data_IF_559724255239
#
_entry.id   IF_559724255239
#
_cell.length_a   1.000
_cell.length_b   1.000
_cell.length_c   1.000
_cell.angle_alpha   90.00
_cell.angle_beta   90.00
_cell.angle_gamma   90.00
#
_symmetry.space_group_name_H-M   'P 1'
#
loop_
_entity.id
_entity.type
_entity.pdbx_description
1 polymer ?
#
# COMPACT_ATOMS: atom_id res chain seq x y z
N UNK A 1 2.58 1.80 12.25
CA UNK A 1 4.02 1.51 13.14
C UNK A 1 4.71 -0.36 12.91
N UNK A 2 3.95 -1.20 12.82
CA UNK A 2 4.16 -2.00 12.71
C UNK A 2 4.59 -1.97 11.15
N UNK A 3 3.95 -1.68 9.73
CA UNK A 3 4.95 -2.41 8.55
C UNK A 3 5.41 -1.16 8.14
N UNK A 4 5.61 -0.12 8.92
CA UNK A 4 7.13 0.96 8.40
C UNK A 4 8.24 0.15 9.12
N UNK A 5 8.03 -0.71 10.55
CA UNK A 5 9.13 -1.58 10.95
C UNK A 5 9.57 -2.72 9.79
N UNK A 6 8.78 -3.24 9.42
CA UNK A 6 8.73 -4.76 8.41
C UNK A 6 9.68 -3.90 7.16
N UNK A 7 9.36 -2.29 6.53
CA UNK A 7 10.25 -2.06 5.77
C UNK A 7 11.54 -1.10 6.44
N UNK A 8 12.25 -1.41 7.54
CA UNK A 8 12.81 -0.68 7.92
C UNK A 8 12.89 1.15 7.81
N UNK A 9 11.63 1.38 8.09
CA UNK A 9 11.30 2.99 7.96
C UNK A 9 10.82 3.61 9.19
N UNK A 10 11.42 2.80 10.57
CA UNK A 10 10.75 3.80 11.71
C UNK A 10 11.20 4.91 12.19
N UNK A 11 12.66 5.25 11.09
CA UNK A 11 13.25 6.87 11.70
C UNK A 11 14.42 6.03 12.64
N UNK A 12 15.25 7.47 12.59
CA UNK A 12 16.40 7.73 13.41
C UNK A 12 16.09 7.46 15.08
N UNK A 13 14.48 7.56 15.37
CA UNK A 13 14.36 7.49 16.38
C UNK A 13 13.79 5.91 17.41
N UNK A 14 13.52 5.46 16.24
CA UNK A 14 13.00 3.57 15.91
C UNK A 14 13.58 3.12 15.86
N UNK A 15 13.27 2.10 17.23
CA UNK A 15 13.93 0.64 17.42
C UNK A 15 12.99 -0.56 17.27
N UNK A 16 13.11 -1.49 16.67
CA UNK A 16 12.69 -2.60 17.19
C UNK A 16 13.71 -3.15 18.86
N UNK A 17 12.91 -3.47 19.27
CA UNK A 17 13.34 -4.07 20.92
C UNK A 17 13.61 -5.23 21.49
N UNK A 18 12.02 -5.77 20.26
CA UNK A 18 11.51 -7.19 20.81
C UNK A 18 10.59 -7.48 19.23
N UNK A 19 10.94 -9.69 19.73
CA UNK A 19 10.07 -9.54 18.63
C UNK A 19 11.17 -9.98 16.68
N UNK A 20 10.56 -10.46 15.43
CA UNK A 20 11.26 -10.89 14.66
C UNK A 20 10.05 -10.17 13.49
N UNK A 21 10.27 -10.27 12.60
CA UNK A 21 9.66 -10.16 11.27
C UNK A 21 10.05 -10.87 10.27
N UNK A 22 9.90 -12.28 9.88
CA UNK A 22 10.49 -13.15 9.06
C UNK A 22 9.63 -13.01 7.61
N UNK A 23 10.70 -12.62 6.61
CA UNK A 23 10.37 -12.92 5.22
C UNK A 23 11.45 -13.97 4.71
N UNK A 24 11.18 -14.78 4.12
CA UNK A 24 11.46 -15.80 3.34
C UNK A 24 13.14 -16.05 4.26
N UNK A 25 12.83 -16.58 5.35
CA UNK A 25 14.24 -16.77 6.10
C UNK A 25 14.80 -15.63 6.52
N UNK A 26 14.77 -14.74 6.76
CA UNK A 26 15.40 -13.41 6.62
C UNK A 26 14.99 -12.64 7.90
N UNK A 27 15.23 -12.49 9.16
CA UNK A 27 14.41 -10.90 9.93
C UNK A 27 14.58 -9.93 8.97
N UNK A 28 13.76 -9.06 9.27
CA UNK A 28 13.74 -7.67 7.83
C UNK A 28 14.41 -6.80 8.96
N UNK A 29 13.75 -6.42 10.27
CA UNK A 29 14.32 -5.84 11.28
C UNK A 29 15.71 -5.45 11.61
N UNK A 30 16.49 -6.56 11.21
CA UNK A 30 17.99 -7.02 11.50
C UNK A 30 18.96 -7.22 10.31
N UNK A 31 18.11 -6.86 9.05
CA UNK A 31 18.55 -6.75 7.64
C UNK A 31 19.55 -4.87 7.51
N UNK A 32 20.44 -5.10 7.00
CA UNK A 32 21.41 -4.06 6.53
C UNK A 32 20.79 -3.57 5.72
N UNK A 33 20.70 -1.74 5.53
CA UNK A 33 20.23 -0.86 4.91
C UNK A 33 20.34 -1.49 3.30
N UNK A 34 21.26 -1.77 2.79
CA UNK A 34 21.85 -2.22 1.41
C UNK A 34 20.75 -3.82 1.11
N UNK A 35 20.97 -4.84 2.28
CA UNK A 35 20.12 -5.55 1.98
C UNK A 35 18.40 -5.58 1.69
N UNK A 36 17.78 -4.68 2.76
CA UNK A 36 16.59 -4.31 2.69
C UNK A 36 16.12 -3.61 1.45
N UNK A 37 17.00 -2.59 0.82
CA UNK A 37 17.22 -1.78 -0.26
C UNK A 37 16.73 -3.00 -1.66
N UNK A 38 17.58 -3.73 -1.61
CA UNK A 38 17.25 -5.13 -2.53
C UNK A 38 15.74 -5.98 -2.66
N UNK A 39 15.06 -5.89 -0.65
CA UNK A 39 13.88 -6.42 -1.24
C UNK A 39 12.71 -5.12 -1.40
N UNK A 40 12.84 -3.71 -1.12
CA UNK A 40 11.88 -3.08 -1.22
C UNK A 40 12.22 -2.80 -2.99
N UNK A 41 10.58 -2.39 -3.40
CA UNK A 41 9.84 -2.46 -4.56
C UNK A 41 9.95 -4.33 -5.43
N UNK A 42 11.19 -5.18 -5.53
CA UNK A 42 11.08 -6.41 -6.53
C UNK A 42 10.03 -7.23 -5.37
N UNK A 43 10.18 -7.07 -4.00
CA UNK A 43 9.29 -8.40 -2.98
C UNK A 43 8.87 -7.57 -2.22
N UNK A 44 9.03 -6.24 -1.77
CA UNK A 44 8.17 -5.32 -1.03
C UNK A 44 7.47 -4.34 -1.43
N UNK A 45 6.35 -4.12 -2.13
CA UNK A 45 6.17 -2.36 -2.33
C UNK A 45 5.94 -2.02 -0.94
N UNK A 46 5.49 -0.54 -1.03
CA UNK A 46 4.73 -0.07 0.03
C UNK A 46 3.91 1.25 -0.27
N UNK A 47 1.94 1.24 -0.38
CA UNK A 47 1.73 2.62 -0.46
C UNK A 47 1.58 3.26 0.92
N UNK A 48 1.83 4.55 1.05
CA UNK A 48 1.79 5.52 2.06
C UNK A 48 0.34 6.02 2.52
N UNK A 49 0.05 6.64 3.50
CA UNK A 49 -0.92 7.24 3.90
C UNK A 49 -1.16 8.70 2.88
N UNK A 50 -0.09 9.28 2.62
CA UNK A 50 -0.59 10.47 1.72
C UNK A 50 0.19 10.35 0.74
N UNK A 51 0.16 9.88 -0.78
CA UNK A 51 0.81 9.42 -1.64
C UNK A 51 1.53 10.71 -2.50
N UNK A 52 0.72 12.00 -2.74
CA UNK A 52 1.38 12.97 -2.81
C UNK A 52 2.43 13.40 -2.46
N UNK A 53 2.61 13.43 -1.01
CA UNK A 53 3.66 13.55 -0.41
C UNK A 53 5.10 12.81 -0.40
N UNK A 54 4.99 11.50 -1.30
CA UNK A 54 6.11 10.47 -1.65
C UNK A 54 6.65 11.30 -3.17
N UNK A 55 6.19 12.05 -4.11
CA UNK A 55 6.64 12.50 -4.78
C UNK A 55 7.16 13.98 -4.71
N UNK A 56 8.40 14.07 -5.33
CA UNK A 56 8.86 15.02 -5.47
C UNK A 56 8.13 16.18 -6.12
N UNK A 57 7.66 17.00 -5.69
CA UNK A 57 6.85 17.72 -6.80
C UNK A 57 7.32 18.73 -7.80
N UNK A 58 8.65 19.14 -8.09
CA UNK A 58 9.54 19.09 -9.07
C UNK A 58 9.91 18.84 -9.94
N UNK A 59 9.39 17.33 -10.40
CA UNK A 59 10.00 16.19 -10.86
C UNK A 59 8.86 15.62 -11.60
N UNK A 60 8.67 15.19 -12.70
CA UNK A 60 7.67 14.55 -13.65
C UNK A 60 7.16 13.50 -13.07
N UNK A 61 6.17 12.99 -13.21
CA UNK A 61 5.69 11.38 -12.68
C UNK A 61 6.85 10.29 -13.49
N UNK A 62 7.21 10.28 -14.52
CA UNK A 62 8.01 9.61 -15.26
C UNK A 62 9.42 10.01 -14.92
N UNK A 63 10.14 10.83 -14.60
CA UNK A 63 11.69 11.09 -13.86
C UNK A 63 11.44 10.12 -12.81
N UNK A 64 10.48 10.16 -11.88
CA UNK A 64 10.41 9.33 -10.66
C UNK A 64 10.25 8.05 -10.92
N UNK A 65 9.94 7.46 -11.89
CA UNK A 65 9.04 6.16 -11.87
C UNK A 65 10.44 5.80 -12.54
N UNK A 66 11.17 6.27 -13.58
CA UNK A 66 12.35 5.53 -14.58
C UNK A 66 13.39 5.36 -13.58
N UNK A 67 13.75 6.55 -12.25
CA UNK A 67 14.78 6.53 -11.42
C UNK A 67 14.66 5.01 -10.55
N UNK A 68 13.15 5.26 -10.23
CA UNK A 68 12.76 4.13 -8.91
C UNK A 68 13.21 2.80 -9.56
N UNK A 69 12.81 2.85 -11.04
CA UNK A 69 12.99 1.56 -12.09
C UNK A 69 14.63 1.10 -12.41
N UNK A 70 15.26 2.28 -12.02
CA UNK A 70 17.05 2.41 -12.95
C UNK A 70 17.14 1.78 -11.30
N UNK A 71 17.01 2.00 -10.52
CA UNK A 71 17.79 1.52 -9.02
C UNK A 71 17.50 -0.03 -8.77
N UNK A 72 16.72 -0.56 -9.44
CA UNK A 72 16.79 -2.04 -9.38
C UNK A 72 17.29 -2.69 -10.47
N UNK A 73 16.59 -2.05 -11.86
CA UNK A 73 17.19 -3.14 -12.91
C UNK A 73 17.74 -2.25 -14.19
N UNK A 74 18.77 -2.73 -14.70
CA UNK A 74 19.20 -1.93 -16.35
C UNK A 74 17.55 -1.77 -17.16
N UNK A 75 17.04 -0.74 -17.31
CA UNK A 75 16.35 -0.75 -18.34
C UNK A 75 16.42 0.58 -19.19
N UNK A 76 16.30 0.44 -20.81
CA UNK A 76 16.20 1.25 -21.45
C UNK A 76 15.20 2.33 -21.68
N UNK A 77 14.87 3.40 -21.89
CA UNK A 77 13.67 4.34 -21.66
C UNK A 77 12.64 3.92 -22.61
N UNK A 78 13.15 3.47 -23.37
CA UNK A 78 11.40 2.96 -24.13
C UNK A 78 10.94 1.68 -23.98
N UNK A 79 11.49 0.82 -23.13
CA UNK A 79 11.03 -0.05 -22.62
C UNK A 79 10.19 0.20 -21.32
N UNK A 80 11.10 1.20 -20.43
CA UNK A 80 10.45 2.04 -19.42
C UNK A 80 9.19 2.39 -19.70
N UNK A 81 8.70 2.94 -20.36
CA UNK A 81 7.75 3.87 -21.39
C UNK A 81 6.75 2.83 -21.47
N UNK A 82 6.76 2.01 -22.10
CA UNK A 82 5.77 0.92 -22.31
C UNK A 82 5.54 0.32 -21.75
N UNK A 83 6.29 0.08 -20.19
CA UNK A 83 5.92 -0.79 -18.82
C UNK A 83 5.15 0.12 -18.06
N UNK A 84 5.17 1.53 -18.05
CA UNK A 84 4.47 2.56 -17.24
C UNK A 84 3.47 2.66 -17.89
N UNK A 85 3.32 2.83 -19.03
CA UNK A 85 2.19 3.12 -19.42
C UNK A 85 1.21 2.30 -19.90
N UNK A 86 1.60 1.25 -20.08
CA UNK A 86 0.45 0.01 -19.80
C UNK A 86 0.24 -0.73 -18.32
N UNK A 87 1.30 -0.12 -17.48
CA UNK A 87 0.80 -0.38 -15.97
C UNK A 87 -0.32 0.62 -15.63
N UNK A 88 -0.19 1.71 -16.17
CA UNK A 88 -1.17 3.10 -15.85
C UNK A 88 -2.35 2.52 -16.82
N UNK A 89 -2.39 2.20 -17.92
CA UNK A 89 -3.56 1.44 -19.12
C UNK A 89 -4.15 0.77 -17.67
N UNK A 90 -3.66 -0.20 -16.59
CA UNK A 90 -4.67 -1.39 -16.09
C UNK A 90 -4.86 -0.80 -15.14
N UNK A 91 -4.18 0.55 -14.51
CA UNK A 91 -5.13 1.04 -13.40
C UNK A 91 -5.94 2.56 -13.41
N UNK A 92 -6.48 2.08 -14.98
CA UNK A 92 -7.86 2.63 -15.95
C UNK A 92 -7.57 4.23 -15.84
N UNK A 93 -6.25 4.63 -16.38
CA UNK A 93 -6.02 6.09 -17.04
C UNK A 93 -6.00 6.45 -18.21
N UNK A 94 -7.12 7.22 -18.79
CA UNK A 94 -6.91 6.98 -19.75
C UNK A 94 -6.13 7.88 -20.74
N UNK A 95 -5.55 8.40 -20.59
CA UNK A 95 -4.18 8.97 -21.43
C UNK A 95 -2.82 9.15 -19.89
N UNK A 96 -2.53 7.54 -19.95
CA UNK A 96 -0.60 7.40 -19.05
C UNK A 96 0.08 8.48 -19.45
N UNK A 97 0.19 8.78 -20.69
CA UNK A 97 1.59 9.46 -21.22
C UNK A 97 1.44 10.98 -20.87
N UNK A 98 -0.19 12.06 -20.64
CA UNK A 98 -0.49 12.69 -19.84
C UNK A 98 0.13 12.24 -18.33
N UNK A 99 -0.65 11.31 -18.03
CA UNK A 99 0.03 11.57 -16.60
C UNK A 99 1.45 11.35 -15.90
N UNK A 100 2.22 11.22 -17.10
CA UNK A 100 3.46 10.07 -16.90
C UNK A 100 4.17 11.82 -17.20
N UNK A 101 3.96 12.52 -17.54
CA UNK A 101 4.67 13.91 -18.03
C UNK A 101 4.19 14.84 -16.84
N UNK A 102 3.19 14.73 -16.14
CA UNK A 102 2.77 15.61 -15.32
C UNK A 102 3.41 15.78 -14.01
N UNK A 103 3.84 16.94 -13.48
CA UNK A 103 3.98 17.13 -11.81
C UNK A 103 3.08 16.74 -10.65
N UNK A 104 3.60 15.96 -9.89
CA UNK A 104 2.49 15.90 -9.54
C UNK A 104 1.40 16.76 -8.45
N UNK A 105 1.70 17.99 -8.48
CA UNK A 105 0.95 19.33 -7.98
C UNK A 105 -0.11 19.19 -9.67
N UNK A 106 0.16 18.84 -10.72
CA UNK A 106 -1.21 19.07 -10.96
C UNK A 106 -2.19 18.13 -11.58
N UNK A 107 -1.81 16.46 -10.43
CA UNK A 107 -2.66 15.69 -10.64
C UNK A 107 -3.48 15.84 -9.19
N UNK A 108 -4.86 15.55 -9.56
CA UNK A 108 -6.02 15.62 -8.52
C UNK A 108 -5.50 14.52 -7.05
N UNK A 109 -5.36 14.47 -5.87
CA UNK A 109 -5.53 13.70 -4.64
C UNK A 109 -5.81 12.53 -4.72
N UNK A 110 -6.77 12.23 -5.81
CA UNK A 110 -7.09 10.62 -5.78
C UNK A 110 -5.81 10.55 -6.75
N UNK A 111 -5.62 11.31 -8.25
CA UNK A 111 -4.76 10.82 -8.64
C UNK A 111 -3.33 10.81 -8.30
N UNK A 112 -2.87 11.25 -7.99
CA UNK A 112 -1.58 11.21 -7.14
C UNK A 112 -1.76 9.77 -6.28
N UNK A 113 -2.93 9.70 -5.19
CA UNK A 113 -3.13 8.30 -4.61
C UNK A 113 -2.96 6.78 -5.75
N UNK A 114 -3.76 6.75 -6.68
CA UNK A 114 -3.71 6.22 -7.85
C UNK A 114 -2.38 5.82 -8.34
N UNK A 115 -1.89 6.79 -8.53
CA UNK A 115 -0.40 7.20 -9.13
C UNK A 115 0.58 6.18 -8.57
N UNK A 116 0.61 6.75 -6.89
CA UNK A 116 1.37 5.92 -5.95
C UNK A 116 1.53 4.39 -5.71
N UNK A 117 -0.05 4.02 -6.19
CA UNK A 117 -0.10 2.60 -6.02
C UNK A 117 0.01 2.08 -6.91
N UNK A 118 -0.17 2.37 -8.16
CA UNK A 118 1.11 1.88 -9.58
C UNK A 118 2.12 2.40 -9.80
N UNK A 119 3.07 3.24 -9.26
CA UNK A 119 4.65 3.35 -8.71
C UNK A 119 4.85 1.88 -7.79
N UNK A 120 3.89 1.90 -6.46
CA UNK A 120 4.47 0.25 -5.54
C UNK A 120 4.36 -0.76 -6.42
N UNK A 121 3.64 -0.67 -7.58
CA UNK A 121 3.26 -2.03 -8.41
C UNK A 121 4.41 -2.05 -9.87
N UNK A 122 5.19 -1.06 -9.78
CA UNK A 122 5.41 -1.09 -11.03
C UNK A 122 7.02 -1.84 -10.94
N UNK A 123 7.65 -2.42 -9.94
CA UNK A 123 8.01 -3.75 -10.11
C UNK A 123 7.52 -4.93 -9.51
N UNK A 124 6.32 -4.86 -9.45
CA UNK A 124 5.05 -6.47 -9.23
C UNK A 124 5.82 -6.96 -7.98
N UNK A 125 5.78 -6.34 -6.39
CA UNK A 125 6.51 -7.17 -5.35
C UNK A 125 5.41 -8.13 -4.90
N UNK A 126 5.73 -9.15 -4.69
CA UNK A 126 5.07 -10.30 -3.77
C UNK A 126 4.27 -9.87 -2.62
N UNK A 127 4.89 -8.53 -2.22
CA UNK A 127 3.78 -8.32 -0.94
C UNK A 127 3.62 -6.62 -1.26
N UNK A 128 2.36 -6.21 -1.21
CA UNK A 128 1.76 -4.70 -0.99
C UNK A 128 1.67 -4.43 0.51
N UNK A 129 2.23 -3.26 1.05
CA UNK A 129 1.63 -2.86 2.21
C UNK A 129 1.09 -1.54 2.30
N UNK A 130 0.13 -1.63 2.64
CA UNK A 130 -0.67 -0.30 2.50
C UNK A 130 -0.67 0.46 4.14
N UNK A 131 -0.70 1.82 4.11
CA UNK A 131 -0.64 2.46 4.96
C UNK A 131 -1.99 3.55 4.96
N UNK A 132 -3.23 3.41 5.50
CA UNK A 132 -4.23 4.10 5.53
C UNK A 132 -4.46 4.76 3.94
N UNK A 133 -4.35 3.84 2.74
CA UNK A 133 -4.06 3.63 1.77
C UNK A 133 -5.69 5.31 0.88
N UNK A 134 -6.90 4.41 1.79
CA UNK A 134 -7.94 5.31 1.89
C UNK A 134 -8.11 6.42 2.72
N UNK A 135 -7.39 6.93 3.43
CA UNK A 135 -7.86 7.96 4.33
C UNK A 135 -7.31 9.33 3.52
N UNK A 136 -8.31 10.29 3.73
CA UNK A 136 -8.49 11.98 3.10
C UNK A 136 -8.89 11.83 1.76
N UNK A 137 -9.83 10.95 1.50
CA UNK A 137 -9.83 10.49 0.03
C UNK A 137 -11.32 10.80 0.53
N UNK A 138 -12.06 10.88 -0.64
CA UNK A 138 -14.18 11.52 -0.95
C UNK A 138 -14.31 9.61 -0.90
N UNK A 139 -16.04 9.32 -0.99
CA UNK A 139 -15.90 8.30 -1.26
C UNK A 139 -15.84 7.61 -2.52
N UNK A 140 -16.05 8.07 -3.37
CA UNK A 140 -16.18 7.73 -4.73
C UNK A 140 -14.73 7.10 -5.11
N UNK A 141 -13.79 7.92 -4.70
CA UNK A 141 -12.03 7.87 -4.57
C UNK A 141 -11.52 6.65 -3.79
N UNK A 142 -12.47 6.32 -2.51
CA UNK A 142 -12.03 5.29 -2.19
C UNK A 142 -12.01 3.85 -2.60
N UNK A 143 -13.84 4.25 -2.92
CA UNK A 143 -14.10 3.01 -3.40
C UNK A 143 -13.37 2.45 -4.51
N UNK A 144 -12.98 3.82 -5.43
CA UNK A 144 -12.00 3.48 -6.52
C UNK A 144 -10.28 2.67 -6.35
N UNK A 145 -10.13 2.99 -5.15
CA UNK A 145 -9.13 2.35 -4.66
C UNK A 145 -8.62 1.76 -4.27
N UNK A 146 -10.27 1.37 -3.23
CA UNK A 146 -10.21 0.06 -3.18
C UNK A 146 -10.20 -1.29 -4.40
N UNK A 147 -11.04 -0.71 -5.23
CA UNK A 147 -10.79 -1.51 -6.48
C UNK A 147 -9.86 -2.13 -7.17
N UNK A 148 -9.09 -1.00 -7.30
CA UNK A 148 -7.53 -1.07 -7.87
C UNK A 148 -6.65 -2.08 -7.31
N UNK A 149 -6.37 -2.06 -5.57
CA UNK A 149 -5.85 -2.73 -4.46
C UNK A 149 -6.55 -4.38 -4.96
N UNK A 150 -8.08 -4.87 -5.30
CA UNK A 150 -8.35 -5.75 -5.39
C UNK A 150 -7.97 -6.26 -6.96
N UNK A 151 -8.03 -5.62 -7.86
CA UNK A 151 -7.15 -5.95 -9.59
C UNK A 151 -5.47 -6.35 -9.13
N UNK A 152 -4.86 -5.38 -8.34
CA UNK A 152 -3.65 -5.90 -7.81
C UNK A 152 -3.77 -7.18 -7.53
N UNK A 153 -4.17 -7.39 -6.29
CA UNK A 153 -4.26 -8.96 -5.82
C UNK A 153 -4.43 -9.76 -6.86
N UNK A 154 -5.81 -9.66 -7.98
CA UNK A 154 -6.27 -10.70 -8.90
C UNK A 154 -5.46 -11.12 -9.65
N UNK A 155 -4.48 -9.70 -10.61
CA UNK A 155 -4.51 -9.60 -12.04
C UNK A 155 -3.09 -10.10 -11.53
N UNK A 156 -1.99 -9.70 -10.57
CA UNK A 156 -0.46 -9.69 -10.23
C UNK A 156 -0.02 -10.88 -9.13
N UNK A 157 -1.07 -11.05 -8.43
CA UNK A 157 -1.02 -12.35 -7.47
C UNK A 157 -0.32 -11.59 -6.49
N UNK A 158 -0.49 -10.45 -5.92
CA UNK A 158 0.63 -9.61 -4.89
C UNK A 158 -0.22 -9.80 -3.29
N UNK A 159 0.18 -10.39 -2.47
CA UNK A 159 -0.51 -10.35 -1.25
C UNK A 159 -0.32 -8.93 -0.90
N UNK A 160 -1.57 -8.43 0.08
CA UNK A 160 -1.18 -7.55 0.34
C UNK A 160 -1.73 -7.68 1.99
N UNK A 161 -1.04 -6.70 2.28
CA UNK A 161 -1.28 -6.59 4.18
C UNK A 161 -1.54 -5.01 4.39
N UNK A 162 -3.19 -4.50 4.36
CA UNK A 162 -3.65 -3.43 4.44
C UNK A 162 -3.63 -2.89 6.18
N UNK A 163 -3.27 -1.51 6.42
CA UNK A 163 -3.66 -0.82 7.50
C UNK A 163 -4.71 0.16 7.34
N UNK A 164 -6.00 0.06 8.24
CA UNK A 164 -6.84 0.64 8.10
C UNK A 164 -7.49 0.95 9.22
N UNK A 165 -8.46 2.20 9.52
CA UNK A 165 -9.60 2.25 10.75
C UNK A 165 -11.00 1.83 10.25
N UNK A 166 -10.80 1.87 8.34
CA UNK A 166 -12.36 1.75 7.66
C UNK A 166 -12.87 0.33 7.53
N UNK A 167 -13.54 -0.07 8.72
CA UNK A 167 -14.29 -1.65 8.63
C UNK A 167 -15.17 -1.78 6.98
N UNK A 168 -15.59 -0.87 6.31
CA UNK A 168 -16.01 -1.16 4.95
C UNK A 168 -14.84 -1.57 4.31
N UNK A 169 -13.61 -1.05 3.98
CA UNK A 169 -12.49 -1.34 3.55
C UNK A 169 -12.44 -3.07 3.82
N UNK A 170 -11.92 -2.99 5.17
CA UNK A 170 -11.60 -4.37 5.66
C UNK A 170 -12.24 -5.62 5.14
N UNK A 171 -13.85 -4.99 5.23
CA UNK A 171 -15.08 -5.89 4.80
C UNK A 171 -14.84 -6.47 3.40
N UNK A 172 -14.69 -5.18 2.31
CA UNK A 172 -14.15 -5.76 1.27
C UNK A 172 -13.32 -6.67 0.52
N UNK A 173 -12.13 -6.12 1.17
CA UNK A 173 -10.88 -6.44 0.65
C UNK A 173 -10.26 -7.73 1.58
N UNK A 174 -10.14 -8.13 2.90
CA UNK A 174 -9.42 -8.55 3.90
C UNK A 174 -9.95 -10.40 3.71
N UNK A 175 -9.05 -11.02 3.98
CA UNK A 175 -9.64 -12.41 4.41
C UNK A 175 -9.05 -12.54 5.77
N UNK A 176 -8.54 -12.22 6.22
CA UNK A 176 -7.84 -12.40 7.94
C UNK A 176 -8.02 -10.63 8.40
N UNK A 177 -7.88 -10.49 9.75
CA UNK A 177 -8.18 -9.60 10.52
C UNK A 177 -7.57 -9.63 11.90
N UNK A 178 -6.11 -8.33 11.91
CA UNK A 178 -5.69 -8.77 12.84
C UNK A 178 -6.17 -7.22 13.72
N UNK A 179 -6.82 -7.20 14.87
CA UNK A 179 -7.44 -6.23 15.52
C UNK A 179 -6.10 -6.01 16.63
N UNK A 180 -5.43 -4.64 16.69
CA UNK A 180 -5.01 -3.82 17.69
C UNK A 180 -5.07 -2.90 18.51
N UNK A 181 -5.14 -3.13 20.10
CA UNK A 181 -5.32 -1.81 20.59
C UNK A 181 -4.10 -1.57 21.26
N UNK A 182 -3.75 -0.50 21.46
CA UNK A 182 -2.45 -0.24 22.16
C UNK A 182 -1.53 -1.02 22.38
N UNK A 183 -0.83 -1.48 21.79
CA UNK A 183 0.10 -2.23 21.05
C UNK A 183 -0.05 -3.68 21.33
N UNK A 184 -1.21 -4.53 21.89
CA UNK A 184 -1.70 -5.15 21.79
C UNK A 184 -2.70 -6.34 21.12
N UNK A 185 -2.48 -7.74 20.54
CA UNK A 185 -3.82 -8.19 19.75
C UNK A 185 -4.81 -8.38 20.34
N UNK A 186 -5.50 -7.87 20.11
CA UNK A 186 -7.34 -7.70 20.99
C UNK A 186 -8.11 -9.13 20.03
N UNK A 187 -7.67 -9.71 18.38
CA UNK A 187 -8.17 -10.55 18.00
C UNK A 187 -7.35 -11.08 16.50
N UNK A 188 -7.48 -11.76 16.29
CA UNK A 188 -6.89 -12.30 14.75
C UNK A 188 -7.06 -13.19 14.16
N UNK A 189 -8.43 -12.75 13.37
CA UNK A 189 -9.12 -14.58 12.97
C UNK A 189 -9.70 -14.12 11.10
N UNK A 190 -10.08 -15.14 10.79
CA UNK A 190 -11.13 -14.88 9.40
C UNK A 190 -12.17 -13.57 9.12
N UNK A 191 -12.07 -12.71 8.30
CA UNK A 191 -12.71 -11.65 8.26
C UNK A 191 -14.17 -11.78 8.74
N UNK A 192 -14.70 -12.56 8.12
CA UNK A 192 -16.38 -13.10 8.16
C UNK A 192 -16.26 -13.23 9.78
N UNK A 193 -15.69 -14.11 10.77
CA UNK A 193 -15.58 -14.73 12.48
C UNK A 193 -15.75 -13.08 12.63
N UNK A 194 -14.44 -12.38 12.54
CA UNK A 194 -14.13 -10.80 13.42
C UNK A 194 -15.54 -10.21 13.23
N UNK A 195 -16.44 -10.31 12.12
CA UNK A 195 -17.68 -9.37 12.17
C UNK A 195 -18.76 -9.59 12.27
N UNK A 196 -18.94 -11.56 12.49
CA UNK A 196 -20.13 -11.89 12.60
C UNK A 196 -19.55 -12.08 14.05
N UNK A 197 -19.10 -12.75 14.78
CA UNK A 197 -18.57 -12.95 15.85
C UNK A 197 -17.55 -12.90 16.73
N UNK A 198 -17.66 -11.40 16.59
CA UNK A 198 -16.64 -11.11 17.57
C UNK A 198 -16.00 -11.49 19.22
N UNK A 199 -14.80 -11.50 19.25
CA UNK A 199 -14.40 -12.65 20.95
C UNK A 199 -14.27 -11.19 21.58
N UNK A 200 -13.39 -10.40 21.10
CA UNK A 200 -13.00 -9.40 22.02
C UNK A 200 -13.71 -8.39 21.95
N UNK A 201 -13.87 -7.87 23.45
CA UNK A 201 -14.89 -6.55 24.04
C UNK A 201 -14.52 -5.37 23.24
N UNK A 202 -13.37 -4.70 22.62
CA UNK A 202 -12.62 -3.66 21.86
C UNK A 202 -13.34 -4.17 20.36
N UNK A 203 -13.11 -5.22 19.79
CA UNK A 203 -13.11 -5.48 18.41
C UNK A 203 -15.10 -5.02 18.34
N UNK A 204 -16.03 -5.70 19.22
CA UNK A 204 -16.98 -5.33 19.42
C UNK A 204 -17.59 -3.54 19.74
N UNK A 205 -17.13 -3.29 20.35
CA UNK A 205 -16.76 -1.94 20.11
C UNK A 205 -16.58 -1.25 18.97
N UNK A 206 -15.46 -1.20 18.42
CA UNK A 206 -15.18 -0.80 17.14
C UNK A 206 -16.15 -1.09 15.91
N UNK A 207 -16.80 -2.57 16.13
CA UNK A 207 -17.90 -2.91 15.12
C UNK A 207 -19.42 -1.63 15.20
N UNK A 208 -19.42 -1.28 16.60
CA UNK A 208 -21.20 -0.66 16.94
C UNK A 208 -20.56 0.55 16.74
N UNK A 209 -19.58 1.04 16.68
CA UNK A 209 -19.34 2.69 16.40
C UNK A 209 -19.40 2.70 14.71
N UNK A 210 -19.20 2.09 14.05
CA UNK A 210 -19.67 2.05 12.42
C UNK A 210 -20.98 2.38 12.28
N UNK A 211 -21.17 4.20 11.49
CA UNK A 211 -22.74 4.39 11.46
C UNK A 211 -23.07 3.20 10.58
N UNK A 212 -24.16 2.01 11.00
CA UNK A 212 -25.74 1.43 10.19
C UNK A 212 -26.34 2.72 9.54
N UNK A 213 -26.33 2.66 8.12
CA UNK A 213 -27.18 3.15 7.49
C UNK A 213 -28.15 2.50 7.30
N UNK A 214 -29.20 3.32 7.95
CA UNK A 214 -30.61 2.79 8.30
C UNK A 214 -31.11 3.15 6.73
N UNK A 215 -31.65 1.82 6.07
CA UNK A 215 -32.72 1.42 4.71
C UNK A 215 -33.76 2.44 5.20
#
# INVERSE_FOLDING_TARGET
>A
TLIKAAMGLLGKDGLVTRGDIWYKGMDLPDLKPREMRKLCGPELGMIFQTAGSSFCPIRTVRAQLYEFMTEHKKIKADVFENQAEELLEKFGFEDPKRVLDSYPFELSGGMQQRVGIAAAMLLNPKILLADEPTSALDVTVQKQVVEEMLMVRETFGTSIVLVTHNMGVIRAMADKVLVLHEGEIMEYRVTKEVFEHPRSVYTKKLLTAVPKLRR
#
